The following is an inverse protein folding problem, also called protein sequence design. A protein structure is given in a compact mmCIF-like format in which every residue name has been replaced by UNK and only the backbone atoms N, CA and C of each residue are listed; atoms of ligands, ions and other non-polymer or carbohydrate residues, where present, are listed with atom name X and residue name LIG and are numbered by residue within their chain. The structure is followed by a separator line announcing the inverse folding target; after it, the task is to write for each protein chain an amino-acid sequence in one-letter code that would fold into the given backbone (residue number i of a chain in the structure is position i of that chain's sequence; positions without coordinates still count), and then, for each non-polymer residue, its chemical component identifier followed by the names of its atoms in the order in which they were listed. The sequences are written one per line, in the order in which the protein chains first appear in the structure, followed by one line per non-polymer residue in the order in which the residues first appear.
data_IF_165266901623
#
_entry.id   IF_165266901623
#
_cell.length_a   1.000
_cell.length_b   1.000
_cell.length_c   1.000
_cell.angle_alpha   90.00
_cell.angle_beta   90.00
_cell.angle_gamma   90.00
#
_symmetry.space_group_name_H-M   'P 1'
#
loop_
_entity.id
_entity.type
_entity.pdbx_description
1 polymer ?
#
# COMPACT_ATOMS: atom_id res chain seq x y z
N UNK A 1 -9.63 2.60 7.80
CA UNK A 1 -8.02 2.70 8.13
C UNK A 1 -7.39 2.17 9.44
N UNK A 2 -8.03 2.55 10.52
CA UNK A 2 -6.72 1.77 11.93
C UNK A 2 -6.86 0.65 11.61
N UNK A 3 -8.06 -0.19 11.40
CA UNK A 3 -7.56 -1.86 11.28
C UNK A 3 -6.83 -2.28 10.43
N UNK A 4 -6.78 -1.56 9.08
CA UNK A 4 -5.56 -1.89 8.01
C UNK A 4 -4.30 -1.26 8.58
N UNK A 5 -3.92 -0.40 9.38
CA UNK A 5 -2.55 -0.16 9.77
C UNK A 5 -2.48 -0.95 10.98
N UNK A 6 -3.36 -1.22 11.65
CA UNK A 6 -3.24 -2.60 12.72
C UNK A 6 -2.39 -3.47 12.34
N UNK A 7 -3.34 -4.40 11.37
CA UNK A 7 -3.08 -5.84 10.50
C UNK A 7 -2.10 -5.73 9.59
N UNK A 8 -2.04 -4.59 9.04
CA UNK A 8 -0.87 -4.50 7.52
C UNK A 8 0.24 -3.56 8.20
N UNK A 9 0.29 -2.63 8.64
CA UNK A 9 1.52 -2.34 8.88
C UNK A 9 2.63 -2.52 9.68
N UNK A 10 2.91 -3.96 10.33
CA UNK A 10 3.70 -4.50 10.86
C UNK A 10 4.92 -5.00 9.72
N UNK A 11 3.90 -5.51 8.77
CA UNK A 11 4.52 -6.34 7.18
C UNK A 11 5.06 -4.94 6.43
N UNK A 12 4.13 -3.97 6.25
CA UNK A 12 4.76 -2.77 5.55
C UNK A 12 6.36 -2.18 6.05
N UNK A 13 6.08 -1.87 7.18
CA UNK A 13 7.37 -1.85 7.95
C UNK A 13 8.45 -2.81 7.89
N UNK A 14 8.58 -3.97 7.96
CA UNK A 14 9.37 -4.91 7.84
C UNK A 14 9.96 -4.76 6.44
N UNK A 15 9.05 -5.10 5.10
CA UNK A 15 9.52 -4.67 4.42
C UNK A 15 10.22 -3.12 3.76
N UNK A 16 9.87 -1.74 4.65
CA UNK A 16 10.70 -1.20 4.32
C UNK A 16 11.96 -0.73 4.72
N UNK A 17 12.23 -1.34 5.85
CA UNK A 17 13.24 -1.69 7.02
C UNK A 17 14.23 -2.11 5.87
N UNK A 18 13.61 -3.67 5.72
CA UNK A 18 14.63 -4.78 4.64
C UNK A 18 14.99 -3.70 3.71
N UNK A 19 14.35 -3.46 2.57
CA UNK A 19 14.64 -2.60 2.11
C UNK A 19 16.10 -1.59 2.21
N UNK A 20 15.39 -0.92 2.87
CA UNK A 20 16.57 0.40 3.62
C UNK A 20 17.89 -0.12 3.96
N UNK A 21 17.79 -1.81 4.67
CA UNK A 21 18.90 -2.13 5.31
C UNK A 21 20.47 -2.51 4.31
N UNK A 22 19.32 -2.97 3.03
CA UNK A 22 20.80 -3.34 1.72
C UNK A 22 20.89 -1.86 0.96
N UNK A 23 20.83 -0.80 0.67
CA UNK A 23 20.78 0.14 0.23
C UNK A 23 21.83 1.30 1.09
N UNK A 24 23.07 1.06 1.29
CA UNK A 24 24.21 1.98 2.18
C UNK A 24 24.53 3.18 1.15
N UNK A 25 24.29 4.29 2.07
CA UNK A 25 24.76 5.46 1.16
C UNK A 25 24.35 6.33 0.14
N UNK A 26 22.83 5.76 -0.02
CA UNK A 26 22.43 6.45 -1.18
C UNK A 26 20.84 6.92 -0.41
N UNK A 27 20.65 8.19 0.39
CA UNK A 27 19.36 9.07 0.60
C UNK A 27 18.04 9.63 -0.50
N UNK A 28 19.21 9.35 -1.39
CA UNK A 28 18.22 10.48 -2.48
C UNK A 28 16.91 9.27 -3.29
N UNK A 29 16.98 8.17 -2.59
CA UNK A 29 16.30 7.20 -4.21
C UNK A 29 14.12 7.36 -3.03
N UNK A 30 13.85 8.05 -3.97
CA UNK A 30 12.56 8.17 -3.72
C UNK A 30 11.33 6.93 -3.36
N UNK A 31 11.94 5.91 -4.09
CA UNK A 31 11.00 4.42 -3.58
C UNK A 31 11.33 3.60 -2.36
N UNK A 32 12.47 4.20 -1.08
CA UNK A 32 12.82 4.09 -0.21
C UNK A 32 12.26 4.96 1.19
N UNK A 33 11.38 4.30 1.90
CA UNK A 33 11.36 4.99 3.43
C UNK A 33 12.19 4.10 4.25
N UNK A 34 12.22 5.24 4.88
CA UNK A 34 13.46 5.31 6.17
C UNK A 34 12.63 5.11 7.36
N UNK A 35 10.79 5.15 7.34
CA UNK A 35 10.07 4.54 8.58
C UNK A 35 10.73 3.68 9.23
N UNK A 36 10.91 3.61 11.04
CA UNK A 36 11.06 2.82 11.49
C UNK A 36 9.81 2.61 12.78
N UNK A 37 8.80 2.67 12.21
CA UNK A 37 7.94 3.03 12.91
C UNK A 37 6.03 2.77 11.66
N UNK A 38 5.48 2.01 12.19
CA UNK A 38 4.22 1.98 11.58
C UNK A 38 3.52 3.68 11.74
N UNK A 39 3.40 4.23 12.56
CA UNK A 39 3.19 5.58 12.43
C UNK A 39 3.94 6.45 11.82
N UNK A 40 5.34 6.45 11.77
CA UNK A 40 6.29 6.93 10.75
C UNK A 40 5.31 6.54 9.29
N UNK A 41 5.19 5.71 9.13
CA UNK A 41 5.07 4.83 7.88
C UNK A 41 3.56 5.53 7.20
N UNK A 42 2.72 5.62 8.49
CA UNK A 42 1.73 6.27 8.08
C UNK A 42 1.41 8.01 7.69
N UNK A 43 2.54 8.03 8.67
CA UNK A 43 2.50 10.19 8.72
C UNK A 43 3.19 10.79 7.22
N UNK A 44 3.97 10.05 6.96
CA UNK A 44 5.11 10.33 5.77
C UNK A 44 4.69 9.69 4.52
N UNK A 45 4.73 11.18 3.29
CA UNK A 45 4.67 10.59 2.13
C UNK A 45 5.36 9.79 1.40
N UNK A 46 4.89 8.78 0.86
CA UNK A 46 6.18 7.18 0.35
C UNK A 46 5.42 6.22 -0.14
N UNK A 47 6.46 5.42 -0.30
CA UNK A 47 5.91 4.15 -1.53
C UNK A 47 4.99 3.08 -0.54
N UNK A 48 4.63 3.21 0.46
CA UNK A 48 4.06 2.38 1.29
C UNK A 48 2.33 3.31 1.57
N UNK A 49 1.69 3.24 1.31
CA UNK A 49 0.14 3.96 1.45
C UNK A 49 -1.32 2.75 1.37
N UNK A 50 -1.99 3.11 2.66
CA UNK A 50 -3.07 2.00 2.48
C UNK A 50 -4.25 2.77 2.21
N UNK A 51 -4.80 2.81 1.33
CA UNK A 51 -6.18 4.17 0.40
C UNK A 51 -7.37 3.04 1.15
N UNK A 52 -8.55 4.20 1.43
CA UNK A 52 -9.88 4.00 1.39
C UNK A 52 -10.62 3.38 -0.27
N UNK A 53 -11.24 2.68 -0.24
CA UNK A 53 -11.99 2.16 -1.36
C UNK A 53 -12.39 2.86 -1.97
N UNK A 54 -12.74 4.22 -1.38
CA UNK A 54 -13.03 5.72 -2.25
C UNK A 54 -11.76 6.11 -2.72
N UNK A 55 -10.89 6.37 -2.26
CA UNK A 55 -9.59 6.72 -2.62
C UNK A 55 -8.80 6.20 -3.64
N UNK A 56 -9.03 4.70 -3.63
CA UNK A 56 -8.88 4.30 -4.26
C UNK A 56 -9.19 4.54 -6.08
N UNK A 57 -10.96 4.43 -5.97
CA UNK A 57 -11.57 4.54 -6.98
C UNK A 57 -11.02 6.09 -7.70
N UNK A 58 -10.67 7.01 -6.81
CA UNK A 58 -10.66 8.44 -7.29
C UNK A 58 -9.45 8.82 -8.09
N UNK A 59 -8.21 7.39 -7.63
CA UNK A 59 -7.12 7.44 -8.26
C UNK A 59 -7.52 6.74 -9.52
N UNK A 60 -7.82 5.70 -9.81
CA UNK A 60 -7.82 5.13 -10.92
C UNK A 60 -8.69 5.82 -11.44
N UNK A 61 -9.51 5.98 -11.73
CA UNK A 61 -10.58 7.40 -12.34
C UNK A 61 -9.91 8.96 -13.23
N UNK A 62 -8.68 9.07 -12.39
CA UNK A 62 -7.32 10.21 -12.77
C UNK A 62 -6.63 9.27 -13.58
N UNK A 63 -6.72 8.41 -14.40
CA UNK A 63 -5.73 7.36 -15.42
C UNK A 63 -4.27 7.09 -14.68
N UNK A 64 -4.20 6.69 -13.35
CA UNK A 64 -3.65 6.38 -12.09
C UNK A 64 -3.76 5.08 -12.10
N UNK A 65 -2.36 4.51 -11.78
CA UNK A 65 -2.08 2.85 -11.34
C UNK A 65 -2.46 2.79 -10.07
N UNK A 66 -3.20 1.57 -9.40
CA UNK A 66 -2.88 1.52 -8.19
C UNK A 66 -2.10 -0.16 -7.87
N UNK A 67 -0.41 0.35 -7.52
CA UNK A 67 0.35 -0.74 -7.83
C UNK A 67 -0.10 -1.53 -5.99
N UNK A 68 -0.35 -2.74 -6.04
CA UNK A 68 -0.83 -3.52 -5.52
C UNK A 68 0.80 -4.72 -4.73
N UNK A 69 1.07 -4.20 -3.11
CA UNK A 69 1.91 -4.88 -2.50
C UNK A 69 1.72 -6.49 -1.76
N UNK A 70 1.32 -6.92 -2.48
CA UNK A 70 0.57 -8.45 -1.48
C UNK A 70 1.44 -9.19 -1.35
N UNK A 71 1.15 -9.73 -0.48
CA UNK A 71 2.94 -10.67 0.64
C UNK A 71 4.10 -9.75 0.82
N UNK A 72 4.04 -8.25 0.62
CA UNK A 72 4.95 -7.65 1.33
C UNK A 72 5.72 -8.05 2.40
N UNK A 73 7.24 -7.85 2.85
CA UNK A 73 7.37 -8.19 4.74
C UNK A 73 6.80 -9.67 4.82
N UNK A 74 5.99 -10.13 4.22
CA UNK A 74 6.01 -11.93 4.90
C UNK A 74 4.64 -11.72 4.48
N UNK A 75 3.64 -11.05 4.74
CA UNK A 75 2.22 -11.08 4.64
C UNK A 75 1.70 -12.41 4.55
N UNK A 76 0.83 -12.41 5.15
CA UNK A 76 0.17 -13.98 5.32
C UNK A 76 -1.03 -14.10 4.04
N UNK A 77 -1.12 -14.69 3.00
CA UNK A 77 -1.79 -14.94 1.81
C UNK A 77 -3.70 -14.63 2.58
N UNK A 78 -3.99 -15.62 3.82
CA UNK A 78 -5.29 -15.13 4.52
C UNK A 78 -5.44 -13.47 4.79
N UNK A 79 -4.50 -13.07 5.24
CA UNK A 79 -4.57 -11.76 5.33
C UNK A 79 -4.36 -10.42 4.71
N UNK A 80 -4.13 -10.69 3.58
CA UNK A 80 -3.63 -9.83 2.48
C UNK A 80 -4.93 -10.48 1.62
N UNK A 81 -5.62 -11.73 1.34
CA UNK A 81 -6.91 -11.62 -0.12
C UNK A 81 -8.09 -10.90 0.41
N UNK A 82 -8.39 -10.59 1.28
CA UNK A 82 -9.82 -9.74 1.72
C UNK A 82 -9.08 -8.02 0.94
N UNK A 83 -8.05 -7.79 1.30
CA UNK A 83 -7.29 -6.17 1.00
C UNK A 83 -7.40 -6.54 -0.69
N UNK A 84 -7.35 -7.89 -1.41
CA UNK A 84 -6.45 -7.44 -2.84
C UNK A 84 -8.73 -7.83 -3.40
N UNK A 85 -9.72 -8.49 -2.81
CA UNK A 85 -10.68 -8.33 -3.04
C UNK A 85 -11.18 -6.42 -2.94
N UNK A 86 -11.41 -6.12 -1.90
CA UNK A 86 -11.33 -4.49 -2.22
C UNK A 86 -10.86 -3.87 -3.06
N UNK A 87 -9.50 -4.06 -3.29
CA UNK A 87 -8.72 -3.31 -4.87
C UNK A 87 -9.28 -3.79 -5.83
N UNK A 88 -9.51 -5.08 -6.33
CA UNK A 88 -10.21 -5.78 -7.78
C UNK A 88 -12.15 -4.66 -7.52
N UNK A 89 -12.56 -5.16 -6.51
CA UNK A 89 -13.94 -4.33 -6.04
C UNK A 89 -14.01 -2.96 -6.63
N UNK A 90 -12.91 -1.98 -6.27
CA UNK A 90 -12.47 -0.42 -6.40
C UNK A 90 -12.24 -0.54 -8.18
N UNK A 91 -11.26 -1.39 -8.72
CA UNK A 91 -11.71 -1.34 -9.86
C UNK A 91 -12.64 -1.80 -10.71
N UNK A 92 -13.25 -2.29 -10.35
CA UNK A 92 -14.58 -3.27 -11.29
C UNK A 92 -15.70 -1.35 -10.52
N UNK A 93 -15.79 -0.82 -9.96
CA UNK A 93 -16.12 0.41 -9.64
C UNK A 93 -15.40 1.99 -10.43
N UNK A 94 -14.33 1.88 -10.95
CA UNK A 94 -13.40 2.80 -11.28
C UNK A 94 -14.19 2.72 -13.38
N UNK A 95 -13.92 1.69 -14.09
CA UNK A 95 -14.49 1.12 -14.81
C UNK A 95 -16.33 2.21 -15.36
N UNK A 96 -16.13 2.81 -16.21
CA UNK A 96 -17.20 3.64 -16.77
C UNK A 96 -18.14 2.52 -16.61
N UNK A 97 -17.69 1.62 -17.22
CA UNK A 97 -18.77 0.51 -18.61
C UNK A 97 -19.69 0.08 -17.41
N UNK A 98 -18.73 0.00 -16.18
CA UNK A 98 -20.13 -1.41 -15.05
C UNK A 98 -21.41 -0.28 -14.46
N UNK A 99 -21.40 0.74 -14.76
CA UNK A 99 -22.53 1.59 -14.11
C UNK A 99 -23.67 1.43 -14.97
N UNK A 100 -23.97 0.88 -15.97
CA UNK A 100 -25.21 0.39 -16.48
C UNK A 100 -26.35 -0.82 -16.01
#
# INVERSE_FOLDING_TARGET
MDKAWHELGPYLLHDAMTAAAYRHGDESVASISRATSVNALRTTPGPYRIWTTEQAITQLRGDASLPLLPLCGGLPPGLAWPYLENAASAVAHADPMTQN
#
